data_IF_292892791608
#
_entry.id   IF_292892791608
#
_cell.length_a   1.000
_cell.length_b   1.000
_cell.length_c   1.000
_cell.angle_alpha   90.00
_cell.angle_beta   90.00
_cell.angle_gamma   90.00
#
_symmetry.space_group_name_H-M   'P 1'
#
loop_
_entity.id
_entity.type
_entity.pdbx_description
1 polymer ?
#
# COMPACT_ATOMS: atom_id res chain seq x y z
N UNK A 1 -12.65 -48.55 -39.48
CA UNK A 1 -11.71 -48.96 -38.40
C UNK A 1 -10.84 -47.83 -38.04
N UNK A 2 -11.17 -46.49 -37.48
CA UNK A 2 -9.80 -45.92 -36.95
C UNK A 2 -9.80 -45.80 -35.75
N UNK A 3 -8.59 -46.34 -34.69
CA UNK A 3 -8.77 -46.07 -33.50
C UNK A 3 -8.52 -44.86 -32.75
N UNK A 4 -8.84 -44.78 -32.00
CA UNK A 4 -9.35 -43.78 -30.96
C UNK A 4 -8.15 -43.69 -30.15
N UNK A 5 -6.80 -42.62 -30.07
CA UNK A 5 -5.92 -42.99 -28.69
C UNK A 5 -6.52 -42.45 -27.67
N UNK A 6 -6.12 -42.65 -26.52
CA UNK A 6 -6.91 -42.36 -25.38
C UNK A 6 -5.82 -41.09 -24.24
N UNK A 7 -6.08 -39.93 -24.76
CA UNK A 7 -5.62 -38.37 -24.45
C UNK A 7 -6.04 -38.07 -23.29
N UNK A 8 -6.98 -38.18 -22.87
CA UNK A 8 -8.18 -37.69 -21.63
C UNK A 8 -8.37 -37.64 -20.42
N UNK A 9 -7.45 -38.61 -20.04
CA UNK A 9 -7.40 -39.54 -18.17
C UNK A 9 -6.21 -38.17 -17.48
N UNK A 10 -5.04 -37.66 -17.70
CA UNK A 10 -4.26 -37.47 -16.94
C UNK A 10 -4.62 -35.57 -16.56
N UNK A 11 -5.26 -34.79 -17.30
CA UNK A 11 -5.65 -33.42 -16.86
C UNK A 11 -6.52 -33.33 -15.55
N UNK A 12 -7.36 -34.49 -15.42
CA UNK A 12 -8.01 -34.09 -13.39
C UNK A 12 -7.12 -34.47 -12.44
N UNK A 13 -6.23 -35.44 -12.85
CA UNK A 13 -4.81 -35.22 -11.87
C UNK A 13 -3.80 -34.11 -11.63
N UNK A 14 -3.29 -33.88 -12.88
CA UNK A 14 -2.98 -32.39 -12.99
C UNK A 14 -3.76 -31.08 -12.05
N UNK A 15 -5.31 -31.11 -12.30
CA UNK A 15 -6.27 -30.57 -11.17
C UNK A 15 -5.68 -30.31 -10.07
N UNK A 16 -5.95 -31.38 -9.87
CA UNK A 16 -5.92 -32.01 -8.28
C UNK A 16 -4.40 -31.62 -7.51
N UNK A 17 -3.27 -31.48 -8.17
CA UNK A 17 -2.14 -31.49 -7.90
C UNK A 17 -2.61 -29.66 -7.47
N UNK A 18 -2.58 -28.94 -8.65
CA UNK A 18 -2.70 -27.32 -8.38
C UNK A 18 -3.82 -26.89 -7.14
N UNK A 19 -4.48 -27.42 -6.43
CA UNK A 19 -5.69 -26.89 -5.33
C UNK A 19 -5.10 -26.93 -3.96
N UNK A 20 -3.89 -27.64 -3.84
CA UNK A 20 -2.87 -27.52 -2.32
C UNK A 20 -1.91 -27.31 -2.07
N UNK A 21 -1.14 -25.86 -2.33
CA UNK A 21 -0.50 -25.30 -1.29
C UNK A 21 -0.66 -25.12 -0.06
N UNK A 22 -0.19 -26.35 0.60
CA UNK A 22 -0.36 -26.03 2.24
C UNK A 22 -0.08 -24.62 2.11
N UNK A 23 -0.37 -23.80 2.66
CA UNK A 23 -0.12 -22.26 3.48
C UNK A 23 0.55 -22.63 4.70
N UNK A 24 1.90 -22.54 4.21
CA UNK A 24 2.79 -22.68 5.33
C UNK A 24 3.14 -21.57 6.23
N UNK A 25 2.40 -21.66 7.70
CA UNK A 25 2.58 -20.62 8.59
C UNK A 25 3.24 -20.42 9.81
N UNK A 26 3.61 -19.70 10.68
CA UNK A 26 3.84 -19.61 11.87
C UNK A 26 3.23 -18.96 12.81
N UNK A 27 2.81 -20.01 14.05
CA UNK A 27 1.81 -19.18 14.88
C UNK A 27 2.18 -18.43 15.97
N UNK A 28 1.91 -18.04 16.74
CA UNK A 28 2.24 -16.31 17.22
C UNK A 28 0.91 -16.74 18.71
N UNK A 29 1.71 -16.96 19.88
CA UNK A 29 0.54 -16.74 20.74
C UNK A 29 0.33 -15.85 21.16
N UNK A 30 -0.69 -15.66 22.14
CA UNK A 30 -1.43 -14.41 23.34
C UNK A 30 -0.11 -14.87 24.25
N UNK A 31 0.07 -13.26 24.63
CA UNK A 31 0.59 -12.44 25.11
C UNK A 31 2.57 -12.46 24.31
N UNK A 32 2.57 -12.98 23.54
CA UNK A 32 3.54 -12.04 22.59
C UNK A 32 4.13 -10.91 22.56
N UNK A 33 5.40 -10.32 22.66
CA UNK A 33 5.83 -9.44 22.37
C UNK A 33 7.16 -9.08 21.79
N UNK A 34 7.14 -7.74 20.90
CA UNK A 34 8.32 -7.27 20.32
C UNK A 34 8.22 -6.52 20.63
N UNK A 35 9.76 -5.66 20.86
CA UNK A 35 10.47 -4.58 20.72
C UNK A 35 11.18 -3.34 19.83
N UNK A 36 10.81 -2.08 19.93
CA UNK A 36 11.53 -1.75 18.87
C UNK A 36 13.15 -1.69 18.83
N UNK A 37 13.41 -1.30 19.79
CA UNK A 37 15.06 -1.35 20.23
C UNK A 37 15.44 -3.11 20.38
N UNK A 38 14.40 -3.64 20.44
CA UNK A 38 15.04 -5.28 20.64
C UNK A 38 16.01 -5.80 19.71
N UNK A 39 17.27 -6.36 19.92
CA UNK A 39 17.59 -6.78 18.60
C UNK A 39 17.23 -8.26 18.35
N UNK A 40 17.62 -8.57 17.28
CA UNK A 40 16.38 -9.74 16.30
C UNK A 40 15.30 -10.42 16.95
N UNK A 41 14.45 -9.16 17.32
CA UNK A 41 12.98 -9.45 17.39
C UNK A 41 12.05 -9.52 16.43
N UNK A 42 11.64 -10.64 16.11
CA UNK A 42 10.40 -11.00 15.18
C UNK A 42 9.82 -11.97 15.11
N UNK A 43 8.47 -11.89 14.52
CA UNK A 43 7.69 -13.61 13.66
C UNK A 43 7.94 -13.55 12.54
N UNK A 44 8.71 -14.68 12.37
CA UNK A 44 8.97 -15.08 11.09
C UNK A 44 7.95 -16.09 10.18
N UNK A 45 7.75 -15.80 8.93
CA UNK A 45 7.04 -16.55 8.16
C UNK A 45 7.76 -18.04 8.27
N UNK A 46 7.35 -19.21 8.07
CA UNK A 46 8.01 -20.59 8.08
C UNK A 46 9.04 -20.81 7.16
N UNK A 47 9.18 -19.59 5.97
CA UNK A 47 10.82 -19.89 5.28
C UNK A 47 11.08 -18.82 5.12
N UNK A 48 11.04 -17.83 6.44
CA UNK A 48 11.70 -16.73 6.74
C UNK A 48 12.07 -15.18 5.86
N UNK A 49 10.81 -15.55 4.87
CA UNK A 49 11.12 -14.39 3.73
C UNK A 49 10.04 -13.63 4.23
N UNK A 50 8.91 -13.71 5.17
CA UNK A 50 8.43 -12.74 5.91
C UNK A 50 8.74 -12.31 7.13
N UNK A 51 8.28 -11.44 8.14
CA UNK A 51 8.59 -11.25 9.11
C UNK A 51 7.34 -10.20 9.79
N UNK A 52 7.27 -10.30 11.12
CA UNK A 52 6.69 -9.20 11.60
C UNK A 52 7.86 -8.66 12.57
N UNK A 53 8.14 -7.50 12.41
CA UNK A 53 9.12 -6.45 13.06
C UNK A 53 8.91 -5.34 12.77
N UNK A 54 9.91 -4.56 13.83
CA UNK A 54 10.44 -3.11 13.80
C UNK A 54 11.75 -3.07 12.98
N UNK A 55 11.22 -2.30 11.89
CA UNK A 55 11.55 -1.50 10.59
C UNK A 55 12.50 0.13 11.23
N UNK A 56 14.25 0.33 10.99
CA UNK A 56 14.00 1.66 11.01
C UNK A 56 12.91 3.18 10.34
N UNK A 57 12.40 3.79 10.93
CA UNK A 57 11.63 5.09 10.37
C UNK A 57 12.45 6.09 9.93
N UNK A 58 11.65 6.52 9.30
CA UNK A 58 12.21 8.41 8.99
C UNK A 58 12.63 9.27 9.27
N UNK A 59 12.81 9.21 10.50
CA UNK A 59 13.14 10.01 11.76
C UNK A 59 14.39 9.29 12.39
N UNK A 60 15.78 9.71 13.35
CA UNK A 60 16.19 9.28 13.67
C UNK A 60 15.78 8.45 15.23
N UNK A 61 16.15 7.39 15.57
CA UNK A 61 15.13 6.70 16.44
C UNK A 61 13.43 6.62 16.57
N UNK A 62 13.21 6.88 15.33
CA UNK A 62 12.17 6.45 14.94
C UNK A 62 12.17 4.73 14.69
N UNK A 63 10.91 3.76 15.04
CA UNK A 63 10.71 2.56 14.59
C UNK A 63 9.51 1.91 13.55
N UNK A 64 9.12 1.93 12.57
CA UNK A 64 8.22 1.32 11.84
C UNK A 64 7.62 0.06 12.41
N UNK A 65 6.35 -0.18 13.13
CA UNK A 65 6.21 -1.64 13.09
C UNK A 65 5.36 -2.26 11.73
N UNK A 66 5.98 -3.35 11.25
CA UNK A 66 5.53 -3.55 9.98
C UNK A 66 5.65 -5.13 9.77
N UNK A 67 4.90 -5.66 9.21
CA UNK A 67 5.22 -7.00 8.19
C UNK A 67 6.41 -6.84 6.86
N UNK A 68 7.25 -7.06 6.96
CA UNK A 68 8.84 -6.76 6.11
C UNK A 68 9.03 -8.19 5.36
N UNK A 69 8.97 -7.69 4.14
CA UNK A 69 9.77 -8.69 3.12
C UNK A 69 11.34 -8.62 3.19
N UNK A 70 11.75 -9.67 3.37
CA UNK A 70 13.53 -9.87 3.20
C UNK A 70 14.39 -8.83 4.89
N UNK A 71 13.29 -8.72 5.67
CA UNK A 71 13.63 -8.43 6.90
C UNK A 71 13.85 -6.53 7.06
N UNK A 72 13.77 -6.04 5.38
CA UNK A 72 13.67 -4.48 5.85
C UNK A 72 12.90 -3.87 4.99
N UNK A 73 11.75 -4.39 3.66
CA UNK A 73 10.91 -3.82 2.82
C UNK A 73 9.53 -3.75 3.42
N UNK A 74 8.87 -2.63 4.15
CA UNK A 74 7.68 -2.72 5.10
C UNK A 74 6.19 -3.36 3.24
N UNK A 75 5.74 -4.33 4.45
CA UNK A 75 4.45 -4.92 2.66
C UNK A 75 3.49 -4.25 3.72
N UNK A 76 3.40 -3.84 5.09
CA UNK A 76 2.20 -3.62 5.69
C UNK A 76 2.37 -3.21 6.75
N UNK A 77 1.75 -1.61 7.71
CA UNK A 77 2.42 -1.24 8.69
C UNK A 77 1.35 -0.87 9.78
N UNK A 78 1.34 -0.85 11.42
CA UNK A 78 0.20 -1.09 12.18
C UNK A 78 0.75 0.79 12.51
N UNK A 79 2.04 1.28 11.93
CA UNK A 79 2.81 2.61 12.28
C UNK A 79 4.08 2.86 13.03
N UNK A 80 4.42 4.19 13.64
CA UNK A 80 5.55 4.24 13.88
C UNK A 80 5.33 4.65 15.45
N UNK A 81 6.87 4.10 15.97
CA UNK A 81 6.86 4.51 17.43
C UNK A 81 8.57 5.14 17.83
N UNK A 82 8.65 5.17 18.94
CA UNK A 82 9.74 5.90 19.77
C UNK A 82 10.83 4.44 19.97
N UNK A 83 11.58 4.60 20.20
CA UNK A 83 13.04 3.47 20.46
C UNK A 83 12.47 2.20 21.59
N UNK A 84 11.40 2.80 22.23
CA UNK A 84 11.03 2.04 23.56
C UNK A 84 9.38 1.64 23.10
N UNK A 85 9.02 1.88 22.45
CA UNK A 85 7.51 1.29 21.59
C UNK A 85 8.01 -0.20 21.55
N UNK A 86 6.08 -0.82 21.85
CA UNK A 86 6.67 -2.57 21.56
C UNK A 86 5.04 -2.67 20.77
N UNK A 87 5.23 -3.82 20.19
CA UNK A 87 3.76 -4.59 19.42
C UNK A 87 3.60 -5.61 20.16
N UNK A 88 2.41 -5.98 20.75
CA UNK A 88 2.26 -7.05 21.39
C UNK A 88 0.47 -7.67 21.35
N UNK A 89 0.97 -8.96 20.98
CA UNK A 89 -0.44 -9.39 21.05
C UNK A 89 -1.41 -9.77 21.98
N UNK A 90 -2.59 -9.00 23.05
CA UNK A 90 -2.55 -9.00 24.43
C UNK A 90 -3.58 -10.51 24.37
N UNK A 91 -3.20 -10.48 26.15
CA UNK A 91 -4.14 -11.53 26.02
C UNK A 91 -5.84 -11.31 25.96
N UNK A 92 -6.30 -11.20 25.81
CA UNK A 92 -7.66 -10.49 24.96
C UNK A 92 -7.60 -10.85 23.68
N UNK A 93 -6.74 -10.71 23.12
CA UNK A 93 -7.14 -11.04 21.22
C UNK A 93 -6.61 -9.43 20.83
N UNK A 94 -6.19 -8.30 20.99
CA UNK A 94 -5.71 -7.66 20.16
C UNK A 94 -4.86 -7.42 19.91
N UNK A 95 -4.22 -7.37 18.88
CA UNK A 95 -3.20 -6.72 18.38
C UNK A 95 -3.15 -5.50 18.56
N UNK A 96 -1.56 -5.14 19.62
CA UNK A 96 -1.81 -3.30 19.87
C UNK A 96 -0.33 -2.62 19.71
N UNK A 97 -0.10 -1.99 19.16
CA UNK A 97 1.21 -1.04 18.91
C UNK A 97 0.85 0.31 20.46
N UNK A 98 2.37 0.02 20.71
CA UNK A 98 2.32 1.34 21.87
C UNK A 98 3.88 1.85 22.09
N UNK A 99 3.70 3.40 22.31
CA UNK A 99 4.63 3.84 22.62
C UNK A 99 5.44 3.77 23.91
N UNK A 100 7.11 4.44 23.96
CA UNK A 100 7.42 4.58 25.02
C UNK A 100 6.64 4.86 26.34
N UNK A 101 5.79 5.88 25.84
CA UNK A 101 5.06 7.11 26.81
C UNK A 101 3.70 6.06 27.66
N UNK A 102 3.72 4.80 26.65
CA UNK A 102 2.33 3.99 27.11
C UNK A 102 1.43 4.33 26.36
N UNK A 103 1.33 5.51 25.22
CA UNK A 103 0.15 5.43 24.42
C UNK A 103 0.51 4.89 23.39
N UNK A 104 -1.06 4.11 23.13
CA UNK A 104 -1.35 3.06 22.36
C UNK A 104 -1.36 3.95 20.65
N UNK A 105 -0.94 3.61 20.11
CA UNK A 105 -0.20 4.39 18.43
C UNK A 105 -1.44 3.45 17.86
N UNK A 106 -1.76 2.08 17.83
CA UNK A 106 -2.41 1.91 16.56
C UNK A 106 -3.13 0.56 17.63
N UNK A 107 -4.29 -0.47 17.14
CA UNK A 107 -4.66 -1.39 17.85
C UNK A 107 -5.53 -1.73 16.79
N UNK A 108 -5.83 -3.53 16.75
CA UNK A 108 -6.44 -3.86 15.86
C UNK A 108 -7.72 -4.26 15.79
N UNK A 109 -8.28 -3.51 17.36
CA UNK A 109 -9.78 -3.47 17.87
C UNK A 109 -10.85 -5.16 17.99
N UNK A 110 -9.67 -5.69 17.94
CA UNK A 110 -10.01 -7.36 18.11
C UNK A 110 -10.49 -8.02 19.33
N UNK A 111 -10.24 -7.35 20.76
CA UNK A 111 -11.03 -6.85 22.10
C UNK A 111 -11.51 -8.20 22.30
N UNK A 112 -11.82 -9.29 23.01
CA UNK A 112 -12.48 -10.19 22.59
C UNK A 112 -13.67 -10.78 21.92
N UNK A 113 -12.99 -10.41 20.41
CA UNK A 113 -13.60 -11.10 19.72
C UNK A 113 -13.37 -12.63 19.78
N UNK A 114 -12.52 -13.34 19.97
CA UNK A 114 -12.63 -14.92 20.28
C UNK A 114 -11.22 -15.27 19.47
N UNK A 115 -10.24 -14.17 19.32
CA UNK A 115 -8.89 -14.44 19.24
C UNK A 115 -8.06 -15.36 19.71
N UNK A 116 -7.58 -16.45 19.69
CA UNK A 116 -6.66 -17.16 20.56
C UNK A 116 -5.04 -17.29 19.90
N UNK A 117 -4.82 -16.49 18.64
CA UNK A 117 -3.34 -16.60 18.20
C UNK A 117 -3.63 -15.74 16.85
N UNK A 118 -2.28 -14.96 16.84
CA UNK A 118 -1.58 -14.44 15.80
C UNK A 118 -1.02 -15.26 14.74
N UNK A 119 -0.87 -15.40 13.39
CA UNK A 119 -0.14 -16.63 12.36
C UNK A 119 0.46 -15.80 11.76
N UNK A 120 1.89 -15.31 11.16
CA UNK A 120 2.22 -14.81 9.65
C UNK A 120 2.81 -16.08 8.55
N UNK A 121 1.84 -15.80 7.68
CA UNK A 121 2.14 -16.67 6.46
C UNK A 121 3.34 -16.59 5.31
N UNK A 122 3.74 -17.27 5.00
CA UNK A 122 4.65 -17.61 3.86
C UNK A 122 4.46 -16.52 2.55
N UNK A 123 3.09 -16.23 2.88
CA UNK A 123 2.46 -15.14 1.23
C UNK A 123 3.01 -13.06 1.76
N UNK A 124 3.12 -13.19 3.02
CA UNK A 124 3.33 -12.02 4.20
C UNK A 124 2.08 -11.41 4.36
N UNK A 125 0.53 -12.35 4.58
CA UNK A 125 -0.66 -12.28 5.38
C UNK A 125 -0.19 -12.47 6.61
N UNK A 126 -0.25 -11.38 7.84
CA UNK A 126 -0.24 -11.40 8.99
C UNK A 126 -1.72 -12.03 9.56
N UNK A 127 -2.24 -12.61 10.00
CA UNK A 127 -3.74 -13.24 10.41
C UNK A 127 -3.74 -12.88 11.90
N UNK A 128 -5.14 -12.81 12.33
CA UNK A 128 -5.83 -13.10 13.80
C UNK A 128 -6.30 -13.93 13.78
N UNK A 129 -6.39 -15.27 14.50
CA UNK A 129 -7.21 -16.63 14.30
C UNK A 129 -8.07 -16.64 15.67
N UNK A 130 -8.95 -17.65 15.33
CA UNK A 130 -9.83 -17.53 16.82
C UNK A 130 -9.67 -19.45 16.72
N UNK A 131 -10.01 -20.22 17.74
CA UNK A 131 -9.66 -22.02 18.19
C UNK A 131 -10.31 -22.43 17.11
N UNK A 132 -11.23 -21.86 16.24
CA UNK A 132 -11.22 -23.05 14.74
C UNK A 132 -10.43 -22.33 13.96
N UNK A 133 -9.34 -22.20 14.00
CA UNK A 133 -8.51 -21.16 13.11
C UNK A 133 -9.13 -20.12 12.32
N UNK A 134 -10.09 -20.05 12.07
CA UNK A 134 -10.90 -18.58 11.11
C UNK A 134 -9.93 -17.64 11.18
N UNK A 135 -9.97 -17.18 10.42
CA UNK A 135 -9.56 -15.53 10.51
C UNK A 135 -10.78 -14.53 11.31
N UNK A 136 -10.23 -13.75 12.00
CA UNK A 136 -11.08 -12.68 13.43
C UNK A 136 -10.88 -11.70 12.00
N UNK A 137 -9.42 -11.24 11.77
CA UNK A 137 -8.50 -10.08 11.40
C UNK A 137 -7.49 -10.38 10.48
N UNK A 138 -7.21 -9.50 9.47
CA UNK A 138 -6.09 -10.00 8.63
C UNK A 138 -5.53 -8.25 8.22
N UNK A 139 -4.10 -8.30 8.02
CA UNK A 139 -3.57 -7.17 7.89
C UNK A 139 -3.71 -6.77 6.43
N UNK A 140 -4.06 -7.84 5.55
CA UNK A 140 -4.44 -7.86 4.22
C UNK A 140 -5.74 -6.59 3.87
N UNK A 141 -6.59 -7.71 4.42
CA UNK A 141 -7.96 -6.65 5.12
C UNK A 141 -7.91 -5.30 5.54
N UNK A 142 -7.05 -5.30 6.14
CA UNK A 142 -6.39 -3.55 6.48
C UNK A 142 -5.47 -3.05 6.58
N UNK A 143 -5.53 -2.53 4.82
CA UNK A 143 -3.92 -2.24 4.08
C UNK A 143 -3.45 -0.57 4.93
N UNK A 144 -2.37 -0.15 4.84
CA UNK A 144 -2.17 1.11 5.59
C UNK A 144 -1.15 1.55 4.00
N UNK A 145 -0.46 1.08 3.71
CA UNK A 145 0.33 1.80 3.12
C UNK A 145 1.09 0.80 1.63
N UNK A 146 1.25 0.11 2.21
CA UNK A 146 1.65 -1.22 0.90
C UNK A 146 0.54 -2.40 0.61
N UNK A 147 0.23 -2.26 -0.79
CA UNK A 147 -0.50 -3.47 -0.85
C UNK A 147 0.06 -4.43 -1.69
N UNK A 148 0.68 -5.52 -0.61
CA UNK A 148 0.35 -6.80 -0.61
C UNK A 148 -0.60 -7.19 -1.81
N UNK A 149 -0.85 -8.33 -2.25
CA UNK A 149 -2.03 -9.13 -2.96
C UNK A 149 -2.91 -8.88 -2.50
N UNK A 150 -4.54 -8.06 -2.85
CA UNK A 150 -5.47 -8.48 -2.28
C UNK A 150 -6.68 -8.25 -2.89
N UNK A 151 -7.46 -9.17 -1.95
CA UNK A 151 -8.75 -9.30 -2.92
C UNK A 151 -9.75 -8.59 -1.50
N UNK A 152 -10.74 -7.52 -1.92
CA UNK A 152 -12.03 -6.97 -1.95
C UNK A 152 -11.59 -5.47 -0.80
N UNK A 153 -11.88 -4.51 -1.54
CA UNK A 153 -12.81 -2.93 -0.89
C UNK A 153 -11.78 -2.12 -0.28
N UNK A 154 -11.89 -1.21 -1.14
CA UNK A 154 -11.92 0.06 -0.33
C UNK A 154 -13.21 0.50 -0.34
N UNK A 155 -13.23 1.85 0.71
CA UNK A 155 -14.14 2.63 0.92
C UNK A 155 -14.49 3.80 1.32
N UNK A 156 -13.31 4.80 0.74
CA UNK A 156 -13.21 6.20 0.81
C UNK A 156 -13.76 7.36 -0.55
N UNK A 157 -14.93 8.36 -0.57
CA UNK A 157 -15.19 8.70 -1.62
C UNK A 157 -14.37 9.40 -2.72
N UNK A 158 -12.65 9.72 -2.41
CA UNK A 158 -12.01 10.24 -3.12
C UNK A 158 -10.75 9.40 -4.42
N UNK A 159 -11.32 9.77 -5.35
CA UNK A 159 -11.12 9.25 -6.71
C UNK A 159 -9.25 9.88 -6.82
N UNK A 160 -8.46 8.98 -6.33
CA UNK A 160 -6.97 9.21 -6.62
C UNK A 160 -6.38 9.03 -8.42
N UNK A 161 -6.77 8.34 -8.87
CA UNK A 161 -6.64 7.52 -10.66
C UNK A 161 -8.25 7.37 -10.97
N UNK A 162 -8.07 7.45 -12.48
CA UNK A 162 -8.88 7.70 -13.20
C UNK A 162 -8.26 7.18 -14.80
N UNK A 163 -7.35 6.60 -14.66
CA UNK A 163 -6.79 6.73 -15.93
C UNK A 163 -6.55 5.04 -16.26
N UNK A 164 -7.55 4.21 -16.13
CA UNK A 164 -7.20 2.82 -16.99
C UNK A 164 -8.59 1.75 -16.79
N UNK A 165 -9.63 2.19 -17.45
CA UNK A 165 -10.32 1.18 -18.03
C UNK A 165 -10.00 1.37 -19.58
N UNK A 166 -9.34 0.59 -20.34
CA UNK A 166 -9.61 0.33 -21.73
C UNK A 166 -11.04 0.11 -22.21
N UNK A 167 -10.88 0.72 -23.25
CA UNK A 167 -12.33 0.77 -24.54
C UNK A 167 -12.45 -1.23 -24.29
N UNK A 168 -12.27 -1.81 -24.31
CA UNK A 168 -12.41 -3.44 -23.96
C UNK A 168 -13.67 -3.67 -22.50
N UNK A 169 -13.91 -2.84 -22.21
CA UNK A 169 -15.55 -2.70 -21.34
C UNK A 169 -16.31 -2.23 -21.14
N UNK A 170 -17.06 -2.72 -22.00
CA UNK A 170 -18.55 -2.33 -21.88
C UNK A 170 -19.44 -2.70 -20.70
N UNK A 171 -19.09 -2.51 -19.72
CA UNK A 171 -19.52 -2.76 -18.59
C UNK A 171 -20.64 -1.78 -17.79
N UNK A 172 -21.63 -1.06 -17.33
CA UNK A 172 -21.88 0.16 -16.91
C UNK A 172 -21.76 -0.59 -15.48
N UNK A 173 -20.45 -0.10 -14.60
CA UNK A 173 -19.90 -0.60 -13.07
C UNK A 173 -20.59 1.28 -12.18
N UNK A 174 -21.58 0.65 -11.56
CA UNK A 174 -22.25 1.37 -10.64
C UNK A 174 -21.75 0.93 -9.37
N UNK A 175 -20.82 1.76 -8.89
CA UNK A 175 -19.47 1.62 -7.71
C UNK A 175 -18.96 0.80 -7.78
N UNK A 176 -17.77 0.31 -9.01
CA UNK A 176 -17.01 -0.98 -8.66
C UNK A 176 -15.87 -1.24 -7.50
N UNK A 177 -16.19 -1.92 -6.84
CA UNK A 177 -15.00 -2.65 -5.98
C UNK A 177 -13.93 -3.10 -6.35
N UNK A 178 -13.14 -1.82 -7.10
CA UNK A 178 -11.94 -1.91 -7.79
C UNK A 178 -10.80 -3.06 -6.78
N UNK A 179 -10.46 -4.02 -7.21
CA UNK A 179 -9.07 -4.71 -6.51
C UNK A 179 -7.87 -4.45 -7.45
N UNK A 180 -6.77 -4.58 -6.89
CA UNK A 180 -5.51 -4.95 -7.75
C UNK A 180 -4.89 -5.92 -7.76
N UNK A 181 -4.72 -6.28 -8.26
CA UNK A 181 -3.51 -7.69 -8.18
C UNK A 181 -2.71 -8.04 -9.24
N UNK A 182 -1.28 -8.13 -8.19
CA UNK A 182 -0.32 -8.11 -8.73
C UNK A 182 -0.08 -9.54 -9.16
N UNK A 183 0.70 -10.00 -10.30
CA UNK A 183 0.80 -11.46 -10.66
C UNK A 183 2.39 -11.95 -10.70
N UNK A 184 2.55 -12.99 -9.83
CA UNK A 184 3.95 -12.95 -9.89
C UNK A 184 4.93 -12.88 -11.48
N UNK A 185 4.32 -12.81 -12.45
CA UNK A 185 4.94 -12.54 -13.60
C UNK A 185 4.77 -10.64 -14.02
N UNK A 186 4.57 -9.94 -13.11
CA UNK A 186 4.76 -8.51 -13.24
C UNK A 186 3.42 -8.17 -13.39
N UNK A 187 2.64 -8.61 -13.53
CA UNK A 187 0.85 -7.85 -14.53
C UNK A 187 0.17 -7.50 -13.22
N UNK A 188 -0.23 -6.08 -13.34
CA UNK A 188 -1.19 -5.97 -12.35
C UNK A 188 -2.71 -5.86 -13.05
N UNK A 189 -3.53 -6.59 -12.76
CA UNK A 189 -4.96 -6.90 -13.32
C UNK A 189 -5.96 -6.19 -12.27
N UNK A 190 -6.57 -5.27 -12.75
CA UNK A 190 -8.18 -4.17 -11.43
C UNK A 190 -9.04 -5.60 -12.30
N UNK A 191 -9.36 -5.96 -10.83
CA UNK A 191 -10.30 -6.87 -10.62
C UNK A 191 -11.72 -6.61 -10.28
N UNK A 192 -12.90 -6.39 -10.61
CA UNK A 192 -14.04 -6.41 -9.50
C UNK A 192 -15.33 -7.80 -9.70
N UNK A 193 -15.77 -7.85 -8.77
CA UNK A 193 -16.65 -8.71 -9.18
C UNK A 193 -17.36 -8.65 -10.22
N UNK A 194 -17.81 -8.07 -10.70
CA UNK A 194 -19.03 -7.76 -11.96
C UNK A 194 -17.95 -7.89 -13.12
N UNK A 195 -17.16 -8.03 -13.26
CA UNK A 195 -16.17 -8.61 -14.23
C UNK A 195 -15.89 -10.00 -14.23
N UNK A 196 -16.25 -10.58 -15.57
CA UNK A 196 -16.34 -12.04 -16.20
C UNK A 196 -14.52 -12.27 -16.10
N UNK A 197 -13.55 -11.43 -15.57
CA UNK A 197 -11.82 -11.68 -15.76
C UNK A 197 -11.95 -10.31 -15.17
N UNK A 198 -10.24 -10.39 -14.92
CA UNK A 198 -9.16 -9.41 -14.35
C UNK A 198 -9.18 -8.32 -15.60
N UNK A 199 -9.18 -7.01 -16.04
CA UNK A 199 -8.73 -6.35 -16.95
C UNK A 199 -7.36 -5.88 -16.67
N UNK A 200 -6.39 -6.59 -17.83
CA UNK A 200 -4.72 -6.66 -18.16
C UNK A 200 -4.97 -5.14 -17.80
N UNK A 201 -4.13 -4.20 -16.63
CA UNK A 201 -4.37 -3.02 -17.08
C UNK A 201 -2.82 -2.37 -16.72
N UNK A 202 -1.53 -2.62 -16.78
CA UNK A 202 -0.31 -2.15 -16.42
C UNK A 202 0.87 -3.75 -16.35
N UNK A 203 1.47 -3.47 -17.23
CA UNK A 203 2.81 -5.01 -16.98
C UNK A 203 4.28 -3.79 -16.39
N UNK A 204 4.87 -4.56 -15.43
CA UNK A 204 6.13 -3.92 -14.76
C UNK A 204 7.02 -4.09 -15.91
N UNK A 205 8.18 -3.32 -15.61
CA UNK A 205 9.40 -3.18 -16.54
C UNK A 205 10.36 -4.10 -16.82
N UNK A 206 9.60 -5.00 -15.31
CA UNK A 206 10.59 -6.69 -15.46
C UNK A 206 9.68 -7.23 -15.86
N UNK A 207 8.52 -7.34 -16.51
CA UNK A 207 7.71 -8.35 -16.74
C UNK A 207 8.62 -9.44 -17.64
N UNK A 208 7.89 -10.82 -17.28
CA UNK A 208 8.01 -12.13 -17.93
C UNK A 208 9.77 -12.62 -16.83
N UNK A 209 10.48 -11.93 -16.03
CA UNK A 209 11.09 -12.07 -15.59
C UNK A 209 10.80 -13.44 -13.93
N UNK A 210 11.78 -14.29 -14.12
CA UNK A 210 11.17 -15.60 -13.69
C UNK A 210 12.14 -15.05 -12.47
N UNK A 211 11.57 -15.60 -10.99
CA UNK A 211 12.41 -15.60 -9.57
C UNK A 211 12.47 -14.06 -8.84
N UNK A 212 11.86 -12.89 -9.52
CA UNK A 212 11.83 -11.54 -9.14
C UNK A 212 10.72 -11.71 -8.03
N UNK A 213 10.68 -11.65 -6.96
CA UNK A 213 9.66 -11.19 -5.85
C UNK A 213 9.24 -9.30 -6.38
N UNK A 214 7.59 -9.43 -6.73
CA UNK A 214 6.82 -8.33 -6.45
C UNK A 214 5.92 -7.64 -5.58
N UNK A 215 6.27 -6.46 -5.23
CA UNK A 215 4.93 -6.13 -4.63
C UNK A 215 4.44 -4.25 -5.37
N UNK A 216 3.34 -4.51 -4.80
CA UNK A 216 2.55 -2.93 -5.09
C UNK A 216 2.62 -2.46 -4.03
N UNK A 217 3.24 -0.99 -4.06
CA UNK A 217 3.29 -0.22 -2.73
C UNK A 217 2.79 1.44 -3.53
N UNK A 218 1.49 2.12 -2.60
CA UNK A 218 1.45 3.50 -2.19
C UNK A 218 2.62 4.74 -1.27
N UNK A 219 3.38 4.87 -2.13
CA UNK A 219 4.26 5.85 -0.99
C UNK A 219 4.23 6.86 -0.51
N UNK A 220 4.42 7.03 0.25
CA UNK A 220 4.04 8.17 0.73
C UNK A 220 4.44 9.93 -0.06
N UNK A 221 4.40 9.68 -1.24
CA UNK A 221 4.08 10.90 -2.41
C UNK A 221 3.05 10.87 -2.99
N UNK A 222 2.59 9.79 -2.84
CA UNK A 222 1.13 9.65 -3.08
C UNK A 222 0.85 8.76 -4.37
N UNK A 223 2.01 8.39 -5.11
CA UNK A 223 1.77 7.26 -6.19
C UNK A 223 2.44 5.94 -5.84
N UNK A 224 1.52 5.19 -6.37
CA UNK A 224 1.28 3.86 -6.60
C UNK A 224 2.57 3.33 -7.65
N UNK A 225 3.36 2.54 -6.92
CA UNK A 225 4.64 1.65 -8.29
C UNK A 225 4.38 0.27 -7.85
N UNK A 226 5.47 -0.49 -9.04
CA UNK A 226 5.29 -1.78 -8.79
C UNK A 226 6.79 -1.65 -8.80
N UNK A 227 7.53 -2.35 -7.30
CA UNK A 227 8.41 -2.54 -6.69
C UNK A 227 9.25 -4.01 -7.26
N UNK A 228 9.94 -4.45 -7.19
CA UNK A 228 10.90 -5.76 -7.51
C UNK A 228 11.95 -6.07 -7.01
N UNK A 229 12.63 -6.98 -6.04
CA UNK A 229 13.42 -7.49 -5.62
C UNK A 229 14.00 -8.77 -6.51
N UNK A 230 15.29 -8.85 -6.58
CA UNK A 230 15.43 -10.06 -7.48
C UNK A 230 16.53 -10.90 -6.80
N UNK A 231 15.98 -11.39 -5.31
CA UNK A 231 15.76 -11.99 -4.34
C UNK A 231 15.15 -12.28 -3.20
N UNK A 232 14.80 -12.86 -2.98
CA UNK A 232 13.84 -13.16 -1.66
C UNK A 232 14.06 -12.60 -0.40
N UNK A 233 15.65 -12.55 -0.31
CA UNK A 233 15.93 -12.70 1.08
C UNK A 233 17.12 -11.42 0.83
N UNK A 234 17.57 -11.02 0.12
CA UNK A 234 17.94 -9.59 0.25
C UNK A 234 18.64 -9.08 -1.18
N UNK A 235 17.89 -8.63 -1.86
CA UNK A 235 17.65 -7.99 -2.89
C UNK A 235 17.76 -6.67 -2.99
N UNK A 236 18.30 -5.15 -3.55
CA UNK A 236 17.91 -4.23 -3.34
C UNK A 236 16.72 -4.36 -4.48
N UNK A 237 16.04 -2.84 -3.74
CA UNK A 237 14.31 -2.67 -4.08
C UNK A 237 14.60 -2.00 -5.24
N UNK A 238 13.75 -1.96 -6.51
CA UNK A 238 13.73 -0.75 -7.39
C UNK A 238 12.53 -1.10 -7.69
N UNK A 239 11.83 0.30 -8.21
CA UNK A 239 11.00 0.72 -8.61
C UNK A 239 10.76 0.31 -10.63
N UNK A 240 10.01 -0.63 -11.07
CA UNK A 240 9.74 -0.49 -12.14
C UNK A 240 8.50 -0.65 -12.63
N UNK A 241 7.64 0.27 -12.30
CA UNK A 241 6.32 1.41 -12.55
C UNK A 241 5.73 2.13 -11.95
N UNK A 242 5.19 3.17 -12.18
CA UNK A 242 4.52 3.96 -11.59
C UNK A 242 3.05 4.34 -12.42
N UNK A 243 2.10 4.72 -11.30
CA UNK A 243 0.84 5.05 -11.81
C UNK A 243 1.02 5.96 -12.58
N UNK A 244 1.57 7.41 -12.29
CA UNK A 244 1.56 8.62 -12.95
C UNK A 244 2.64 8.85 -13.04
N UNK A 245 2.86 9.99 -13.15
CA UNK A 245 4.33 11.30 -13.30
C UNK A 245 3.97 11.55 -12.16
N UNK A 246 5.27 12.01 -11.20
CA UNK A 246 4.79 12.61 -9.62
C UNK A 246 4.28 13.88 -9.88
N UNK A 247 4.18 14.76 -10.76
CA UNK A 247 3.22 16.32 -10.82
C UNK A 247 2.36 16.09 -11.19
N UNK A 248 1.57 14.93 -11.57
CA UNK A 248 -0.06 14.10 -11.75
C UNK A 248 -0.69 14.19 -10.59
N UNK A 249 0.46 13.26 -9.59
CA UNK A 249 -0.46 12.91 -8.24
C UNK A 249 -1.11 14.16 -7.89
N UNK A 250 -2.47 14.15 -7.13
CA UNK A 250 -3.48 15.01 -6.94
C UNK A 250 -2.53 15.67 -5.41
N UNK A 251 -2.41 16.98 -5.37
CA UNK A 251 -2.16 17.77 -3.95
C UNK A 251 -0.50 17.10 -3.52
N UNK A 252 0.48 16.90 -4.24
CA UNK A 252 1.36 16.47 -4.65
C UNK A 252 2.38 18.02 -3.92
N UNK A 253 1.63 19.13 -4.33
CA UNK A 253 2.19 20.06 -3.59
C UNK A 253 1.50 20.91 -2.80
N UNK A 254 0.61 20.55 -2.24
CA UNK A 254 -0.16 21.25 -1.21
C UNK A 254 -1.02 22.27 -1.80
N UNK A 255 -1.90 23.12 -1.18
CA UNK A 255 -2.51 24.05 -1.62
C UNK A 255 -2.17 25.32 -1.85
N UNK A 256 -2.38 26.02 -3.10
CA UNK A 256 -1.43 26.99 -3.84
C UNK A 256 0.00 26.30 -4.67
N UNK A 257 0.15 25.59 -4.57
CA UNK A 257 1.50 24.77 -4.73
C UNK A 257 1.22 24.38 -6.63
N UNK A 258 2.70 24.75 -6.65
CA UNK A 258 2.76 24.36 -8.47
C UNK A 258 4.09 22.98 -8.62
N UNK A 259 3.42 22.45 -9.25
CA UNK A 259 4.39 20.89 -9.16
C UNK A 259 5.05 21.18 -10.39
N UNK A 260 6.85 21.16 -11.16
CA UNK A 260 6.90 21.27 -12.13
C UNK A 260 8.40 20.54 -11.80
N UNK A 261 8.92 19.88 -13.05
CA UNK A 261 10.49 19.25 -12.77
C UNK A 261 11.75 20.34 -12.98
N UNK A 262 12.81 19.68 -12.05
CA UNK A 262 13.81 20.14 -12.21
C UNK A 262 15.00 19.07 -12.81
N UNK A 263 15.23 18.65 -13.78
CA UNK A 263 15.63 17.36 -14.21
C UNK A 263 14.41 16.46 -14.03
N UNK A 264 14.67 15.57 -13.18
CA UNK A 264 13.87 14.09 -13.05
C UNK A 264 13.52 14.39 -11.97
N UNK A 265 13.52 15.41 -11.01
CA UNK A 265 12.86 15.57 -9.76
C UNK A 265 11.96 16.67 -9.42
N UNK A 266 10.56 15.94 -9.01
CA UNK A 266 9.63 17.08 -8.77
C UNK A 266 9.93 18.02 -7.81
N UNK A 267 9.49 19.28 -7.76
CA UNK A 267 9.82 20.60 -7.28
C UNK A 267 8.49 20.96 -7.29
N UNK A 268 8.38 21.75 -5.84
CA UNK A 268 6.77 22.38 -5.26
C UNK A 268 7.58 24.07 -5.30
N UNK A 269 6.55 24.91 -5.74
CA UNK A 269 6.99 26.38 -6.07
C UNK A 269 5.67 26.97 -6.13
N UNK A 270 5.77 28.27 -5.31
CA UNK A 270 4.68 29.24 -5.23
C UNK A 270 4.03 29.69 -5.97
N UNK A 271 2.88 30.21 -6.66
CA UNK A 271 2.46 30.77 -7.96
C UNK A 271 2.79 32.32 -8.32
N UNK A 272 3.59 32.84 -6.98
CA UNK A 272 4.45 34.28 -7.26
C UNK A 272 4.95 34.60 -6.10
N UNK A 273 5.61 36.03 -5.80
CA UNK A 273 5.91 36.57 -4.75
C UNK A 273 5.15 37.00 -3.57
N UNK A 274 4.07 37.21 -4.43
CA UNK A 274 2.86 37.41 -3.44
C UNK A 274 2.12 35.74 -2.21
N UNK A 275 2.97 34.79 -2.46
CA UNK A 275 2.76 33.75 -1.71
C UNK A 275 3.80 33.66 -0.93
N UNK A 276 3.85 32.76 0.28
CA UNK A 276 5.13 32.41 0.66
C UNK A 276 4.66 31.40 0.90
N UNK A 277 5.69 29.85 1.36
CA UNK A 277 5.35 28.58 1.98
C UNK A 277 5.06 28.50 3.30
N UNK A 278 4.02 27.49 3.45
CA UNK A 278 3.52 27.60 4.67
C UNK A 278 4.37 26.66 5.53
N UNK A 279 5.46 26.13 5.08
CA UNK A 279 6.43 25.08 5.58
C UNK A 279 7.63 25.54 4.70
N UNK A 280 9.03 26.08 4.84
CA UNK A 280 10.20 26.17 4.11
C UNK A 280 11.22 25.09 3.91
N UNK A 281 10.85 24.02 4.72
CA UNK A 281 11.36 22.85 5.17
C UNK A 281 10.46 22.16 4.57
N UNK A 282 9.21 22.56 4.66
CA UNK A 282 8.58 21.20 3.36
C UNK A 282 7.59 21.49 3.02
N UNK A 283 8.13 22.06 1.89
CA UNK A 283 7.53 22.77 0.59
C UNK A 283 6.14 21.86 -0.40
N UNK A 284 5.78 20.94 0.38
CA UNK A 284 4.93 19.94 -0.56
C UNK A 284 3.64 20.19 0.68
N UNK A 285 3.75 21.00 1.92
CA UNK A 285 2.54 21.70 2.65
C UNK A 285 1.90 22.65 1.79
N UNK A 286 2.34 23.61 0.68
CA UNK A 286 1.54 24.51 -0.44
C UNK A 286 1.91 25.39 0.15
N UNK A 287 1.43 26.55 -0.28
CA UNK A 287 1.89 27.91 -0.05
C UNK A 287 0.65 28.50 0.20
N UNK A 288 0.18 29.99 0.97
CA UNK A 288 -0.46 30.66 1.58
C UNK A 288 0.11 32.27 0.89
N UNK A 289 -1.18 32.68 1.10
CA UNK A 289 -1.13 34.50 0.75
C UNK A 289 -0.27 34.97 1.41
N UNK A 290 0.36 35.94 0.83
CA UNK A 290 1.30 37.18 2.19
C UNK A 290 -0.13 37.95 2.93
N UNK A 291 -0.77 38.64 2.12
CA UNK A 291 -2.09 38.97 2.68
C UNK A 291 -3.26 38.56 1.77
N UNK A 292 -4.78 38.61 2.72
CA UNK A 292 -5.68 37.93 2.73
C UNK A 292 -6.48 39.08 1.79
N UNK A 293 -7.59 38.23 0.89
CA UNK A 293 -8.56 39.46 -0.10
C UNK A 293 -9.04 40.27 0.50
N UNK A 294 -9.73 40.04 1.61
CA UNK A 294 -10.48 40.85 2.63
C UNK A 294 -10.18 41.97 2.90
N UNK A 295 -8.77 42.02 2.88
CA UNK A 295 -7.94 42.89 3.61
C UNK A 295 -7.07 43.94 2.74
N UNK A 296 -7.60 43.94 1.31
CA UNK A 296 -7.05 44.43 0.31
C UNK A 296 -8.01 45.44 -0.16
N UNK A 297 -7.17 47.19 0.19
CA UNK A 297 -8.38 48.16 0.28
C UNK A 297 -7.86 48.45 -1.51
N UNK A 298 -7.66 47.34 -2.31
CA UNK A 298 -7.21 48.17 -3.92
C UNK A 298 -8.19 46.95 -4.97
N UNK A 299 -7.93 46.72 -5.94
CA UNK A 299 -8.13 46.16 -6.99
C UNK A 299 -7.80 45.17 -6.93
N UNK A 300 -8.44 43.69 -6.80
CA UNK A 300 -8.11 42.63 -7.31
C UNK A 300 -7.41 42.17 -8.39
N UNK A 301 -6.03 41.65 -8.51
CA UNK A 301 -5.46 41.20 -10.12
C UNK A 301 -5.28 40.08 -10.30
N UNK A 302 -5.96 39.44 -11.38
CA UNK A 302 -5.49 37.83 -11.73
C UNK A 302 -4.45 37.67 -12.16
N UNK A 303 -3.51 36.40 -11.54
CA UNK A 303 -2.12 36.46 -12.08
C UNK A 303 -2.01 35.41 -13.29
N UNK A 304 -1.89 35.22 -14.60
CA UNK A 304 -1.64 34.41 -15.24
C UNK A 304 -1.00 33.16 -15.30
N UNK A 305 -1.04 32.04 -15.59
CA UNK A 305 0.24 31.14 -15.24
C UNK A 305 -0.09 29.94 -16.30
N UNK A 306 0.87 30.45 -17.44
CA UNK A 306 1.12 29.84 -18.77
C UNK A 306 1.51 28.49 -18.52
N UNK A 307 1.13 27.38 -19.40
CA UNK A 307 1.69 26.33 -19.93
C UNK A 307 1.43 25.14 -18.24
N UNK A 308 0.21 25.83 -16.93
CA UNK A 308 -0.29 25.10 -15.70
C UNK A 308 -1.39 24.17 -16.45
N UNK A 309 -1.54 23.04 -15.88
CA UNK A 309 -2.41 22.76 -15.63
C UNK A 309 -3.12 22.83 -14.21
N UNK A 310 -4.51 23.19 -14.46
CA UNK A 310 -5.30 23.13 -13.06
C UNK A 310 -5.82 22.10 -12.77
N UNK A 311 -5.48 21.47 -11.76
CA UNK A 311 -6.09 20.49 -10.67
C UNK A 311 -7.60 20.75 -10.03
N UNK A 312 -8.85 21.01 -10.83
CA UNK A 312 -9.70 20.75 -10.29
C UNK A 312 -11.08 19.50 -9.82
N UNK A 313 -11.48 19.23 -9.22
CA UNK A 313 -12.52 18.39 -8.88
C UNK A 313 -14.20 18.95 -9.54
N UNK A 314 -14.80 17.88 -10.47
CA UNK A 314 -15.97 18.81 -11.07
C UNK A 314 -16.85 19.37 -9.88
N UNK A 315 -17.05 18.45 -8.71
CA UNK A 315 -17.89 19.13 -7.33
C UNK A 315 -17.37 20.04 -6.65
N UNK A 316 -15.89 20.55 -6.90
CA UNK A 316 -15.72 22.03 -6.44
C UNK A 316 -16.11 22.95 -6.99
N UNK A 317 -16.68 22.90 -8.29
CA UNK A 317 -17.31 23.68 -9.37
C UNK A 317 -19.17 24.04 -9.21
N UNK A 318 -19.52 23.27 -7.96
CA UNK A 318 -20.77 23.62 -7.50
C UNK A 318 -21.16 23.83 -6.18
N UNK A 319 -19.71 24.54 -5.72
CA UNK A 319 -20.09 25.48 -4.11
C UNK A 319 -20.13 26.62 -4.70
#
# INVERSE_FOLDING_TARGET
>A
MAETKPFLKLLPLLLLLLLHFPFSFSTIPLGSVIFASGSNQNWPSPNSTFSVSFVPGSSPNSFLSAVSFAGNVPIWSAGTVDSQGSLRLLKSGSLRLTNGSGTTVWDSGTDRLGVTSGSIEDTGEFILRNNRSVPVWSSFDNPTDTIAEFHRRWNTSTIYWNLGLNSSISSNLTSPSLGLVLRTNGVVSIFDSNLRGGVDTVYSGDYGDSDTFRFLKLDDDGNLRIYSSASRNSGPVNAHWSAVDQCLVYGYCGNFGICSYNGTNPICSCPSRNFDFVDVNDRRKGCKRKVELSDCSGNTTMLDLPHTRLFTYENDLKS
#
